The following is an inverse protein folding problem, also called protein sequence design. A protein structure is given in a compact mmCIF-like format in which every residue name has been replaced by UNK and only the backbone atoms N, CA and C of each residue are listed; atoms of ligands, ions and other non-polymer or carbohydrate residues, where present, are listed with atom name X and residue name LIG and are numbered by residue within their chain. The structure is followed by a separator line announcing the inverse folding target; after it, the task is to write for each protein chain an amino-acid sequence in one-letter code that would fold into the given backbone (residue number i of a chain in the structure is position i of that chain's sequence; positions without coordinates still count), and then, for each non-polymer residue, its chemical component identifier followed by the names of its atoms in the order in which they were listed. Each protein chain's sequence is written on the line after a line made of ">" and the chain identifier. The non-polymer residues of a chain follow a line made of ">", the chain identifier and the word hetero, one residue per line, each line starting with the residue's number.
data_IF_841334859867
#
_entry.id   IF_841334859867
#
_cell.length_a   1.000
_cell.length_b   1.000
_cell.length_c   1.000
_cell.angle_alpha   90.00
_cell.angle_beta   90.00
_cell.angle_gamma   90.00
#
_symmetry.space_group_name_H-M   'P 1'
#
loop_
_entity.id
_entity.type
_entity.pdbx_description
1 polymer ?
#
# COMPACT_ATOMS: atom_id res chain seq x y z
N UNK A 1 -30.42 11.90 -33.38
CA UNK A 1 -29.30 10.69 -33.12
C UNK A 1 -28.00 11.12 -32.20
N UNK A 2 -28.38 11.61 -31.32
CA UNK A 2 -27.11 12.48 -30.52
C UNK A 2 -27.34 12.00 -28.97
N UNK A 3 -28.14 10.81 -28.60
CA UNK A 3 -27.92 10.70 -27.10
C UNK A 3 -27.11 9.27 -26.90
N UNK A 4 -26.94 8.41 -27.78
CA UNK A 4 -26.17 6.79 -27.61
C UNK A 4 -25.21 7.53 -27.33
N UNK A 5 -24.40 8.72 -28.19
CA UNK A 5 -22.77 9.31 -28.06
C UNK A 5 -22.50 9.49 -26.71
N UNK A 6 -23.58 10.29 -25.75
CA UNK A 6 -23.38 10.64 -24.36
C UNK A 6 -23.12 9.68 -23.39
N UNK A 7 -23.94 8.85 -23.61
CA UNK A 7 -23.65 7.33 -22.70
C UNK A 7 -22.54 6.62 -22.68
N UNK A 8 -21.70 6.56 -23.58
CA UNK A 8 -20.51 6.19 -23.69
C UNK A 8 -19.26 7.09 -22.85
N UNK A 9 -19.85 8.68 -22.74
CA UNK A 9 -18.62 9.42 -22.23
C UNK A 9 -18.57 9.49 -20.80
N UNK A 10 -19.92 9.17 -20.43
CA UNK A 10 -19.72 9.26 -18.69
C UNK A 10 -19.62 8.23 -17.52
N UNK A 11 -18.84 6.92 -18.87
CA UNK A 11 -18.35 6.27 -17.63
C UNK A 11 -16.64 5.62 -18.08
N UNK A 12 -16.26 7.42 -18.53
CA UNK A 12 -14.79 7.63 -18.53
C UNK A 12 -13.95 8.21 -18.03
N UNK A 13 -14.39 8.59 -16.57
CA UNK A 13 -13.84 9.04 -15.40
C UNK A 13 -14.56 8.89 -13.83
N UNK A 14 -14.10 7.81 -13.29
CA UNK A 14 -13.79 7.47 -12.16
C UNK A 14 -12.65 6.90 -11.80
N UNK A 15 -11.26 7.10 -11.87
CA UNK A 15 -10.12 6.92 -11.44
C UNK A 15 -10.38 7.89 -10.29
N UNK A 16 -10.85 7.12 -9.43
CA UNK A 16 -10.52 7.17 -7.64
C UNK A 16 -9.02 6.92 -7.69
N UNK A 17 -8.33 8.44 -7.35
CA UNK A 17 -7.14 8.19 -6.68
C UNK A 17 -6.96 7.67 -5.39
N UNK A 18 -7.24 6.38 -5.41
CA UNK A 18 -7.04 5.94 -4.36
C UNK A 18 -5.54 5.26 -4.00
N UNK A 19 -5.63 5.94 -2.95
CA UNK A 19 -4.11 5.12 -2.05
C UNK A 19 -4.23 3.83 -2.21
N UNK A 20 -2.53 3.00 -2.38
CA UNK A 20 -2.27 1.92 -2.83
C UNK A 20 -3.05 0.17 -2.24
N UNK A 21 -4.25 0.54 -1.07
CA UNK A 21 -4.35 -0.35 -0.27
C UNK A 21 -5.58 -1.22 -0.83
N UNK A 22 -5.87 -0.99 -1.79
CA UNK A 22 -6.94 -1.96 -2.13
C UNK A 22 -7.60 -1.87 -3.41
N UNK A 23 -7.12 -3.37 -4.28
CA UNK A 23 -7.49 -3.77 -5.53
C UNK A 23 -8.01 -5.01 -5.51
N UNK A 24 -9.46 -5.26 -5.49
CA UNK A 24 -9.99 -6.10 -5.73
C UNK A 24 -9.61 -6.78 -7.23
N UNK A 25 -9.48 -7.81 -7.34
CA UNK A 25 -9.25 -8.69 -8.47
C UNK A 25 -10.04 -9.88 -8.56
N UNK A 26 -10.26 -9.86 -9.83
CA UNK A 26 -11.33 -11.24 -10.45
C UNK A 26 -10.48 -12.44 -11.18
N UNK A 27 -10.42 -13.32 -10.43
CA UNK A 27 -9.09 -14.75 -10.13
C UNK A 27 -9.22 -15.53 -11.28
N UNK A 28 -9.79 -15.48 -12.17
CA UNK A 28 -10.19 -15.92 -13.68
C UNK A 28 -9.93 -15.54 -15.14
N UNK A 29 -8.34 -15.24 -15.43
CA UNK A 29 -7.99 -14.59 -16.53
C UNK A 29 -6.98 -15.46 -17.19
N UNK A 30 -6.66 -16.58 -17.94
CA UNK A 30 -5.92 -17.14 -18.48
C UNK A 30 -5.15 -16.26 -19.34
N UNK A 31 -3.79 -16.47 -18.95
CA UNK A 31 -2.88 -16.06 -20.18
C UNK A 31 -3.00 -14.37 -20.66
N UNK A 32 -3.57 -13.45 -19.80
CA UNK A 32 -3.59 -11.72 -20.35
C UNK A 32 -2.53 -11.70 -21.01
N UNK A 33 -1.94 -10.75 -21.83
CA UNK A 33 -0.70 -10.48 -22.34
C UNK A 33 -0.21 -9.14 -21.63
N UNK A 34 0.22 -9.13 -20.51
CA UNK A 34 0.24 -8.00 -19.29
C UNK A 34 0.79 -6.71 -20.33
N UNK A 35 0.31 -5.64 -20.20
CA UNK A 35 0.66 -4.52 -21.49
C UNK A 35 1.18 -3.71 -20.38
N UNK A 36 1.03 -3.04 -19.27
CA UNK A 36 1.06 -2.38 -18.60
C UNK A 36 1.61 -2.64 -17.19
N UNK A 37 2.54 -0.98 -16.91
CA UNK A 37 3.05 -1.40 -15.67
C UNK A 37 2.64 -2.00 -14.33
N UNK A 38 1.82 -1.49 -14.35
CA UNK A 38 0.24 -1.91 -13.36
C UNK A 38 0.03 -3.38 -13.33
N UNK A 39 -0.33 -3.73 -14.43
CA UNK A 39 -0.66 -5.29 -14.59
C UNK A 39 0.50 -6.32 -14.32
N UNK A 40 1.54 -5.66 -14.73
CA UNK A 40 2.41 -6.63 -13.82
C UNK A 40 2.54 -6.56 -12.71
N UNK A 41 2.86 -5.19 -12.12
CA UNK A 41 2.70 -5.16 -10.44
C UNK A 41 2.10 -6.13 -9.76
N UNK A 42 0.21 -5.97 -9.97
CA UNK A 42 -0.53 -6.58 -9.81
C UNK A 42 -0.22 -8.33 -10.01
N UNK A 43 -0.25 -8.67 -11.02
CA UNK A 43 -0.06 -9.59 -11.33
C UNK A 43 0.96 -11.07 -10.82
N UNK A 44 2.27 -9.93 -10.38
CA UNK A 44 3.39 -10.67 -9.96
C UNK A 44 3.28 -10.96 -7.98
N UNK A 45 2.74 -9.93 -7.70
CA UNK A 45 2.19 -9.79 -5.91
C UNK A 45 0.96 -11.00 -5.34
N UNK A 46 1.66 -11.78 -4.75
CA UNK A 46 0.54 -13.36 -4.39
C UNK A 46 -0.17 -12.25 -3.49
N UNK A 47 -1.94 -12.43 -3.61
CA UNK A 47 -2.63 -11.93 -3.23
C UNK A 47 -3.02 -13.04 -1.84
N UNK A 48 -2.46 -14.41 -1.94
CA UNK A 48 -2.72 -15.63 -0.73
C UNK A 48 -1.52 -15.28 0.34
N UNK A 49 -2.17 -15.74 1.49
CA UNK A 49 -1.48 -15.58 2.94
C UNK A 49 -1.88 -17.30 3.39
N UNK A 50 -1.34 -17.61 4.13
CA UNK A 50 -1.24 -18.67 4.91
C UNK A 50 -1.82 -18.68 6.35
N UNK A 51 -3.26 -19.15 6.69
CA UNK A 51 -3.81 -18.87 7.84
C UNK A 51 -3.91 -19.34 9.50
N UNK A 52 -2.41 -20.56 8.87
CA UNK A 52 -1.86 -21.43 9.74
C UNK A 52 -1.22 -20.66 10.76
N UNK A 53 0.08 -19.40 9.91
CA UNK A 53 0.84 -18.91 10.54
C UNK A 53 0.50 -17.63 11.11
N UNK A 54 1.04 -17.87 12.50
CA UNK A 54 0.42 -16.60 13.79
C UNK A 54 0.80 -15.33 12.81
N UNK A 55 0.17 -14.35 12.79
CA UNK A 55 0.91 -12.95 12.65
C UNK A 55 1.64 -12.12 14.08
N UNK A 56 1.21 -12.89 14.62
CA UNK A 56 1.39 -12.36 16.11
C UNK A 56 2.63 -12.62 16.63
N UNK A 57 4.13 -11.87 15.95
CA UNK A 57 5.09 -12.23 16.80
C UNK A 57 5.65 -11.30 17.12
N UNK A 58 6.51 -11.42 17.93
CA UNK A 58 7.59 -10.25 19.22
C UNK A 58 8.08 -9.18 17.93
N UNK A 59 8.76 -9.94 16.59
CA UNK A 59 9.06 -9.10 15.59
C UNK A 59 8.22 -8.01 15.44
N UNK A 60 6.52 -8.43 15.18
CA UNK A 60 5.86 -7.55 14.53
C UNK A 60 5.43 -6.54 15.48
N UNK A 61 5.50 -6.97 17.04
CA UNK A 61 5.06 -5.78 18.05
C UNK A 61 6.09 -5.38 18.40
N UNK A 62 7.44 -5.46 18.32
CA UNK A 62 8.69 -4.77 18.39
C UNK A 62 8.98 -3.60 17.21
N UNK A 63 8.50 -4.08 16.15
CA UNK A 63 9.16 -2.83 15.15
C UNK A 63 7.95 -2.11 14.52
N UNK A 64 6.72 -2.25 14.81
CA UNK A 64 5.54 -1.70 14.86
C UNK A 64 5.18 -0.61 15.73
N UNK A 65 5.82 -1.15 17.13
CA UNK A 65 4.88 0.02 18.53
C UNK A 65 6.23 0.73 18.36
N UNK A 66 7.66 0.00 18.41
CA UNK A 66 8.85 1.52 17.97
C UNK A 66 8.80 2.70 16.89
N UNK A 67 8.87 1.84 15.52
CA UNK A 67 8.29 3.16 14.78
C UNK A 67 6.85 3.44 14.56
N UNK A 68 6.12 3.37 15.44
CA UNK A 68 4.77 4.18 15.42
C UNK A 68 5.00 5.49 16.57
N UNK A 69 5.57 4.89 17.50
CA UNK A 69 6.01 5.51 18.57
C UNK A 69 6.93 6.61 17.97
N UNK A 70 7.91 6.12 17.51
CA UNK A 70 8.90 6.97 16.96
C UNK A 70 8.23 8.55 15.78
N UNK A 71 7.13 7.96 14.86
CA UNK A 71 6.46 8.55 13.97
C UNK A 71 5.40 9.74 14.94
N UNK A 72 4.94 8.97 16.36
CA UNK A 72 4.26 10.15 17.13
C UNK A 72 5.07 10.92 17.67
N UNK A 73 6.36 10.89 17.94
CA UNK A 73 7.28 11.65 18.90
C UNK A 73 7.63 12.51 18.00
N UNK A 74 7.67 12.86 16.20
CA UNK A 74 8.11 13.16 15.53
C UNK A 74 6.66 14.35 15.01
N UNK A 75 5.71 13.67 15.40
CA UNK A 75 4.36 14.34 15.24
C UNK A 75 4.26 15.65 16.29
N UNK A 76 3.93 15.13 17.33
CA UNK A 76 4.23 16.18 18.60
C UNK A 76 5.49 17.07 19.23
N UNK A 77 6.75 16.49 18.34
CA UNK A 77 8.17 17.70 18.27
C UNK A 77 7.66 18.91 17.04
N UNK A 78 6.79 18.51 16.03
CA UNK A 78 6.97 19.55 15.27
C UNK A 78 5.56 20.36 15.71
N UNK A 79 4.73 19.90 16.70
CA UNK A 79 3.42 20.17 17.22
C UNK A 79 4.05 21.23 17.46
N UNK A 80 4.94 21.20 18.54
CA UNK A 80 5.23 22.26 19.18
C UNK A 80 6.21 23.37 18.44
N UNK A 81 7.32 23.48 17.40
CA UNK A 81 7.88 24.47 16.95
C UNK A 81 7.36 23.82 15.42
N UNK A 82 5.97 24.64 14.56
CA UNK A 82 5.66 24.18 13.21
C UNK A 82 6.92 24.52 11.84
N UNK A 83 7.33 22.95 11.72
CA UNK A 83 8.15 22.96 11.05
C UNK A 83 8.00 21.75 10.30
N UNK A 84 6.28 20.94 9.42
CA UNK A 84 6.68 19.84 9.23
C UNK A 84 7.23 19.50 8.57
N UNK A 85 8.40 18.77 8.71
CA UNK A 85 8.83 17.26 7.70
C UNK A 85 7.89 16.20 7.35
N UNK A 86 7.43 16.16 6.35
CA UNK A 86 7.26 14.68 6.06
C UNK A 86 7.92 13.93 5.72
N UNK A 87 7.66 12.68 6.81
CA UNK A 87 8.74 11.44 6.69
C UNK A 87 8.46 10.31 5.81
N UNK A 88 9.06 10.28 4.63
CA UNK A 88 8.58 9.15 3.37
C UNK A 88 8.08 7.99 4.43
N UNK A 89 6.97 6.85 3.78
CA UNK A 89 6.50 5.71 4.36
C UNK A 89 7.77 5.24 3.73
N UNK A 90 7.97 5.05 2.68
CA UNK A 90 9.53 4.16 2.24
C UNK A 90 10.76 3.93 2.99
N UNK A 91 10.94 5.02 3.87
CA UNK A 91 12.06 5.46 4.94
C UNK A 91 11.43 4.42 6.22
N UNK A 92 10.31 4.01 6.46
CA UNK A 92 9.83 3.90 7.32
C UNK A 92 10.32 2.08 7.32
N UNK A 93 9.17 2.15 6.22
CA UNK A 93 8.94 0.84 5.32
C UNK A 93 10.28 0.11 5.13
N UNK A 94 12.18 0.44 4.47
CA UNK A 94 13.05 0.18 4.64
C UNK A 94 13.81 -0.02 5.71
N UNK A 95 13.70 0.59 6.91
CA UNK A 95 14.24 0.30 8.11
C UNK A 95 13.59 -0.54 8.67
N UNK A 96 12.04 -0.82 8.99
CA UNK A 96 11.60 -1.95 9.13
C UNK A 96 11.62 -3.27 8.51
N UNK A 97 11.91 -3.20 7.36
CA UNK A 97 12.53 -4.72 6.54
C UNK A 97 13.90 -4.70 7.24
N UNK A 98 14.94 -3.65 7.42
CA UNK A 98 16.73 -3.88 7.82
C UNK A 98 16.03 -4.25 9.53
N UNK A 99 15.45 -4.08 10.22
CA UNK A 99 15.50 -4.08 11.42
C UNK A 99 14.71 -5.67 11.64
N UNK A 100 13.49 -6.17 10.90
CA UNK A 100 13.19 -7.50 10.32
C UNK A 100 13.88 -8.53 10.36
N UNK A 101 14.75 -8.09 9.37
CA UNK A 101 15.88 -9.30 8.70
C UNK A 101 16.63 -9.41 9.86
N UNK A 102 17.14 -8.38 10.35
CA UNK A 102 18.08 -8.36 12.02
C UNK A 102 18.10 -9.56 13.01
N UNK A 103 16.46 -9.43 13.14
CA UNK A 103 15.74 -9.76 14.37
C UNK A 103 15.16 -11.48 13.55
N UNK A 104 15.62 -12.05 12.44
CA UNK A 104 15.52 -13.44 12.30
C UNK A 104 16.58 -14.20 13.00
#
# INVERSE_FOLDING_TARGET
>A
MNRAMQALRDKKSFVGEGDVETAAVDLDSEKAVLSTEREIATHIISVDDDPTLNPWTFRAFFIGLGLSTFGGVLAEIYYFKPQTVLVSLMFLAIISYVLGVFME
#
